data_IF_318403410541
#
_entry.id   IF_318403410541
#
_cell.length_a   1.000
_cell.length_b   1.000
_cell.length_c   1.000
_cell.angle_alpha   90.00
_cell.angle_beta   90.00
_cell.angle_gamma   90.00
#
_symmetry.space_group_name_H-M   'P 1'
#
loop_
_entity.id
_entity.type
_entity.pdbx_description
1 polymer ?
#
# COMPACT_ATOMS: atom_id res chain seq x y z
N UNK A 1 -20.82 0.65 21.15
CA UNK A 1 -19.55 0.42 20.88
C UNK A 1 -18.18 -0.56 20.07
N UNK A 2 -18.80 -1.61 19.03
CA UNK A 2 -18.17 -2.29 18.15
C UNK A 2 -17.90 -1.79 17.07
N UNK A 3 -18.68 -0.82 16.38
CA UNK A 3 -17.99 -0.09 15.49
C UNK A 3 -16.58 0.91 15.21
N UNK A 4 -16.70 1.41 16.38
CA UNK A 4 -15.45 3.14 17.03
C UNK A 4 -14.10 1.58 16.70
N UNK A 5 -14.09 0.24 17.56
CA UNK A 5 -13.21 -0.51 17.39
C UNK A 5 -12.54 -1.21 16.39
N UNK A 6 -13.38 -1.25 15.22
CA UNK A 6 -13.37 -1.68 13.52
C UNK A 6 -12.52 -1.03 13.06
N UNK A 7 -13.03 0.54 13.27
CA UNK A 7 -12.02 1.99 12.29
C UNK A 7 -10.74 1.74 13.42
N UNK A 8 -10.49 1.64 14.09
CA UNK A 8 -8.81 1.42 14.87
C UNK A 8 -8.38 0.56 14.57
N UNK A 9 -8.89 -0.88 14.51
CA UNK A 9 -8.47 -2.01 13.69
C UNK A 9 -8.31 -1.98 12.17
N UNK A 10 -9.27 -1.22 11.52
CA UNK A 10 -8.98 -1.67 10.33
C UNK A 10 -8.12 -0.22 9.49
N UNK A 11 -8.01 0.66 10.60
CA UNK A 11 -6.54 1.64 10.47
C UNK A 11 -5.70 1.18 10.61
N UNK A 12 -5.28 0.79 11.81
CA UNK A 12 -4.03 -0.35 12.44
C UNK A 12 -3.45 -1.12 11.41
N UNK A 13 -4.40 -2.14 10.57
CA UNK A 13 -3.93 -2.99 9.75
C UNK A 13 -3.76 -2.59 8.25
N UNK A 14 -3.98 -1.59 8.16
CA UNK A 14 -3.78 -0.64 6.60
C UNK A 14 -2.52 -0.20 7.05
N UNK A 15 -2.30 0.64 7.81
CA UNK A 15 -1.23 1.01 8.33
C UNK A 15 0.18 0.39 8.61
N UNK A 16 -0.08 -1.08 9.16
CA UNK A 16 0.73 -2.07 9.47
C UNK A 16 1.24 -2.38 7.87
N UNK A 17 0.38 -2.62 7.09
CA UNK A 17 0.30 -3.72 5.59
C UNK A 17 1.16 -2.54 5.11
N UNK A 18 0.95 -1.54 4.85
CA UNK A 18 1.25 -0.52 3.60
C UNK A 18 2.66 -0.21 4.03
N UNK A 19 2.79 0.18 5.63
CA UNK A 19 4.27 0.10 6.44
C UNK A 19 4.93 -1.02 5.91
N UNK A 20 4.32 -2.16 6.20
CA UNK A 20 5.84 -3.44 6.30
C UNK A 20 6.02 -3.80 4.52
N UNK A 21 4.87 -3.90 3.55
CA UNK A 21 4.99 -3.63 2.24
C UNK A 21 6.15 -2.96 1.56
N UNK A 22 6.18 -1.45 2.11
CA UNK A 22 7.04 -0.06 1.95
C UNK A 22 8.18 -1.19 2.28
N UNK A 23 8.58 -1.05 3.31
CA UNK A 23 9.75 -1.80 4.11
C UNK A 23 10.58 -2.80 3.29
N UNK A 24 9.81 -3.85 3.10
CA UNK A 24 10.06 -4.68 2.25
C UNK A 24 10.12 -4.76 1.00
N UNK A 25 9.98 -3.60 0.05
CA UNK A 25 9.95 -3.45 -1.06
C UNK A 25 11.10 -2.53 -1.35
N UNK A 26 11.62 -1.45 -0.12
CA UNK A 26 13.26 -1.20 0.03
C UNK A 26 14.13 -2.04 0.21
N UNK A 27 13.66 -2.83 1.30
CA UNK A 27 14.66 -4.09 1.60
C UNK A 27 15.20 -5.39 0.55
N UNK A 28 14.34 -5.00 -0.17
CA UNK A 28 14.82 -6.04 -1.22
C UNK A 28 15.27 -5.75 -2.52
N UNK A 29 15.31 -4.09 -3.00
CA UNK A 29 15.88 -3.44 -3.59
C UNK A 29 14.85 -3.75 -5.01
N UNK A 30 13.73 -2.83 -4.55
CA UNK A 30 12.29 -3.30 -5.55
C UNK A 30 12.12 -4.54 -5.67
N UNK A 31 11.88 -5.80 -4.97
CA UNK A 31 11.85 -7.24 -4.86
C UNK A 31 10.12 -7.47 -5.57
N UNK A 32 9.03 -6.31 -4.55
CA UNK A 32 7.85 -6.82 -4.59
C UNK A 32 7.41 -6.15 -6.20
N UNK A 33 8.09 -5.32 -6.60
CA UNK A 33 7.14 -4.20 -8.02
C UNK A 33 8.04 -5.28 -8.94
N UNK A 34 9.12 -5.66 -8.81
CA UNK A 34 9.31 -6.96 -10.01
C UNK A 34 8.55 -8.11 -9.82
N UNK A 35 8.41 -8.40 -8.75
CA UNK A 35 7.47 -9.51 -8.99
C UNK A 35 5.96 -9.57 -9.16
N UNK A 36 5.50 -8.36 -9.00
CA UNK A 36 4.08 -8.02 -8.93
C UNK A 36 4.26 -7.74 -10.67
N UNK A 37 4.89 -7.40 -11.12
CA UNK A 37 5.60 -6.76 -12.96
C UNK A 37 5.67 -7.99 -13.58
N UNK A 38 6.74 -9.04 -13.19
CA UNK A 38 6.68 -10.34 -13.77
C UNK A 38 5.45 -11.46 -13.83
N UNK A 39 4.25 -11.02 -12.77
CA UNK A 39 3.20 -12.07 -12.42
C UNK A 39 2.12 -11.22 -13.22
N UNK A 40 2.37 -9.51 -13.48
CA UNK A 40 1.16 -9.24 -14.93
C UNK A 40 1.40 -8.80 -16.03
N UNK A 41 2.96 -8.83 -16.40
CA UNK A 41 3.59 -8.66 -17.21
C UNK A 41 4.06 -10.27 -18.48
N UNK A 42 4.29 -11.26 -17.07
CA UNK A 42 5.19 -12.30 -17.58
C UNK A 42 6.69 -12.12 -18.28
N UNK A 43 6.78 -12.66 -19.42
CA UNK A 43 8.15 -12.55 -19.93
C UNK A 43 8.31 -10.88 -20.98
N UNK A 44 7.14 -10.44 -20.76
CA UNK A 44 7.39 -8.93 -21.29
C UNK A 44 7.46 -7.90 -20.01
N UNK A 45 7.67 -8.59 -19.26
CA UNK A 45 8.37 -7.18 -18.06
C UNK A 45 9.34 -6.58 -18.26
N UNK A 46 9.40 -5.35 -18.08
CA UNK A 46 11.11 -4.70 -18.68
C UNK A 46 11.52 -4.79 -20.12
N UNK A 47 10.61 -5.45 -20.90
CA UNK A 47 11.20 -5.78 -22.44
C UNK A 47 11.66 -4.16 -22.73
N UNK A 48 12.95 -4.15 -23.85
CA UNK A 48 13.50 -2.74 -24.56
C UNK A 48 12.23 -2.52 -25.48
N UNK A 49 11.42 -1.23 -25.67
CA UNK A 49 10.65 -1.45 -26.58
C UNK A 49 11.46 -0.97 -28.17
N UNK A 50 11.45 -1.81 -29.26
CA UNK A 50 12.20 -2.29 -30.49
C UNK A 50 13.16 -3.42 -30.43
N UNK A 51 11.82 -4.32 -30.72
CA UNK A 51 12.10 -5.39 -31.78
C UNK A 51 11.08 -6.60 -31.78
N UNK A 52 10.27 -7.07 -30.63
CA UNK A 52 8.74 -7.94 -31.02
C UNK A 52 8.07 -7.27 -29.53
N UNK A 53 7.77 -6.20 -29.62
CA UNK A 53 6.89 -5.86 -28.36
C UNK A 53 5.70 -4.52 -28.34
N UNK A 54 4.67 -4.26 -28.19
CA UNK A 54 3.91 -2.63 -28.40
C UNK A 54 4.25 -2.41 -27.37
N UNK A 55 4.96 -2.42 -26.17
CA UNK A 55 4.93 -1.13 -25.13
C UNK A 55 6.32 -1.48 -23.75
N UNK A 56 6.66 -1.15 -23.05
CA UNK A 56 7.13 -1.40 -21.87
C UNK A 56 6.30 -2.15 -21.03
N UNK A 57 5.94 -3.00 -20.82
CA UNK A 57 4.84 -3.52 -19.69
C UNK A 57 5.63 -3.89 -18.52
N UNK A 58 5.13 -2.96 -17.52
CA UNK A 58 5.56 -3.41 -16.37
C UNK A 58 6.27 -2.11 -16.00
N UNK A 59 6.93 -1.22 -16.70
CA UNK A 59 7.59 -0.01 -16.68
C UNK A 59 7.28 1.06 -15.48
N UNK A 60 7.94 1.09 -14.60
CA UNK A 60 7.56 1.85 -13.25
C UNK A 60 6.69 1.53 -12.34
N UNK A 61 6.60 -0.14 -11.83
CA UNK A 61 5.64 -1.09 -11.34
C UNK A 61 6.17 -0.42 -9.88
N UNK A 62 7.88 -0.30 -9.91
CA UNK A 62 8.14 0.09 -8.30
C UNK A 62 7.06 1.61 -7.89
N UNK A 63 7.10 3.15 -8.99
CA UNK A 63 6.29 3.71 -8.55
C UNK A 63 4.97 3.42 -7.92
N UNK A 64 4.45 2.39 -9.32
CA UNK A 64 2.68 2.41 -8.72
C UNK A 64 2.51 1.51 -7.19
N UNK A 65 4.11 0.58 -6.72
CA UNK A 65 3.41 -0.11 -5.92
C UNK A 65 3.76 0.71 -4.39
N UNK A 66 4.92 1.60 -5.00
CA UNK A 66 5.38 2.71 -3.87
C UNK A 66 4.04 3.33 -3.38
N UNK A 67 3.23 4.34 -4.52
CA UNK A 67 2.18 4.75 -4.76
C UNK A 67 1.15 4.15 -3.72
N UNK A 68 0.67 2.85 -4.01
CA UNK A 68 -0.37 2.34 -3.36
C UNK A 68 0.36 2.17 -2.02
N UNK A 69 1.41 1.45 -1.34
CA UNK A 69 1.78 1.43 -0.33
C UNK A 69 1.57 2.30 0.56
N UNK A 70 1.69 3.84 0.01
CA UNK A 70 1.69 5.00 0.62
C UNK A 70 0.26 5.74 1.02
N UNK A 71 -0.19 5.28 0.08
CA UNK A 71 -2.13 5.39 0.55
C UNK A 71 -2.82 4.47 1.00
N UNK A 72 -2.02 3.54 1.22
CA UNK A 72 -2.57 2.87 2.58
C UNK A 72 -1.78 2.95 3.84
N UNK A 73 -0.76 3.49 3.84
CA UNK A 73 0.00 4.45 5.08
C UNK A 73 -1.11 5.46 5.05
N UNK A 74 -1.55 6.40 4.62
CA UNK A 74 -2.39 7.77 4.74
C UNK A 74 -3.53 7.63 5.58
N UNK A 75 -4.45 6.14 4.59
CA UNK A 75 -5.57 5.94 4.65
C UNK A 75 -5.76 4.90 6.04
N UNK A 76 -4.97 4.74 6.00
CA UNK A 76 -4.48 3.94 7.42
C UNK A 76 -4.55 4.71 9.02
N UNK A 77 -3.72 5.80 8.80
CA UNK A 77 -3.11 6.85 9.91
C UNK A 77 -4.53 7.43 9.96
N UNK A 78 -5.24 8.30 8.81
CA UNK A 78 -6.48 9.00 8.93
C UNK A 78 -7.30 8.18 10.13
N UNK A 79 -7.75 6.69 9.40
CA UNK A 79 -8.71 6.28 10.23
C UNK A 79 -8.16 6.13 11.70
N UNK A 80 -6.49 5.52 12.30
CA UNK A 80 -6.76 5.80 13.51
C UNK A 80 -7.13 6.84 14.21
N UNK A 81 -6.95 7.96 13.19
CA UNK A 81 -7.04 9.21 14.33
C UNK A 81 -8.24 10.06 14.12
N UNK A 82 -9.14 9.16 13.46
CA UNK A 82 -10.50 9.80 13.31
C UNK A 82 -10.93 8.74 14.71
N UNK A 83 -11.01 7.48 14.76
CA UNK A 83 -11.49 6.67 15.95
C UNK A 83 -10.64 7.27 17.30
N UNK A 84 -9.57 7.97 17.31
CA UNK A 84 -9.32 7.87 18.59
C UNK A 84 -9.35 9.09 18.84
N UNK A 85 -10.02 10.13 18.28
CA UNK A 85 -10.85 11.11 18.46
C UNK A 85 -12.34 10.92 18.66
N UNK A 86 -12.75 9.90 18.18
CA UNK A 86 -14.12 9.46 18.34
C UNK A 86 -14.01 8.64 19.59
N UNK A 87 -12.78 8.16 20.07
CA UNK A 87 -12.96 7.47 21.51
C UNK A 87 -13.12 8.39 22.68
N UNK A 88 -11.76 9.68 22.51
CA UNK A 88 -11.98 10.89 23.22
C UNK A 88 -12.92 11.50 23.59
N UNK A 89 -13.80 12.15 22.72
CA UNK A 89 -14.92 12.62 22.51
C UNK A 89 -15.59 11.46 23.35
N UNK A 90 -16.42 10.64 22.90
CA UNK A 90 -17.11 9.92 23.83
C UNK A 90 -16.83 9.18 25.09
N UNK A 91 -15.31 9.33 25.77
CA UNK A 91 -14.74 9.38 27.07
C UNK A 91 -14.96 10.59 27.73
N UNK A 92 -14.92 11.94 27.15
CA UNK A 92 -15.54 13.50 27.76
C UNK A 92 -17.13 13.46 28.00
N UNK A 93 -18.21 12.53 27.17
CA UNK A 93 -19.47 12.76 27.37
C UNK A 93 -20.16 12.23 28.65
N UNK A 94 -19.67 11.33 28.99
CA UNK A 94 -20.10 10.44 30.34
C UNK A 94 -18.63 10.53 31.30
#
# INVERSE_FOLDING_TARGET
>A
MQSKNKTLTTGLFLFVIGGITLLVERLTNWGVSRLIGKLYCGERYLQAAGQVGDGTCGFNMDMVVGLVCFLLCVTGLLLLVIGLVQKSLWKKKI
#
